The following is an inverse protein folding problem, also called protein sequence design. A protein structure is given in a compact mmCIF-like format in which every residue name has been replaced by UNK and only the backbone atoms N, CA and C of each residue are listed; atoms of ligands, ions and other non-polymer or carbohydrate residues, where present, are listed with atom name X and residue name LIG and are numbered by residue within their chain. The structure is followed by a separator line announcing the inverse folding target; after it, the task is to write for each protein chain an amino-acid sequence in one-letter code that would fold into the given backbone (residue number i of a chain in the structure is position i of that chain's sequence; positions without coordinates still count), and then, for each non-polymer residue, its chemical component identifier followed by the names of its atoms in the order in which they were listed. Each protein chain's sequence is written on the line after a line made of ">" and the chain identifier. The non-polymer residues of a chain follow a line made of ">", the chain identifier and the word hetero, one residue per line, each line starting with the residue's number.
data_IF_790002381492
#
_entry.id   IF_790002381492
#
_cell.length_a   1.000
_cell.length_b   1.000
_cell.length_c   1.000
_cell.angle_alpha   90.00
_cell.angle_beta   90.00
_cell.angle_gamma   90.00
#
_symmetry.space_group_name_H-M   'P 1'
#
loop_
_entity.id
_entity.type
_entity.pdbx_description
1 polymer ?
#
# COMPACT_ATOMS: atom_id res chain seq x y z
N UNK A 1 7.49 -25.09 -14.32
CA UNK A 1 8.97 -24.76 -13.52
C UNK A 1 8.78 -23.66 -12.84
N UNK A 2 8.47 -23.63 -11.67
CA UNK A 2 8.10 -22.53 -10.46
C UNK A 2 9.25 -21.43 -10.20
N UNK A 3 9.35 -20.39 -10.60
CA UNK A 3 10.25 -19.25 -10.50
C UNK A 3 11.02 -19.25 -8.74
N UNK A 4 12.06 -19.26 -8.86
CA UNK A 4 12.55 -19.83 -7.40
C UNK A 4 12.97 -18.19 -7.06
N UNK A 5 11.82 -17.28 -7.32
CA UNK A 5 12.21 -15.55 -6.92
C UNK A 5 11.38 -15.56 -5.55
N UNK A 6 10.02 -16.41 -5.66
CA UNK A 6 9.42 -16.80 -4.02
C UNK A 6 9.88 -17.25 -2.91
N UNK A 7 11.02 -18.16 -3.44
CA UNK A 7 11.86 -18.39 -2.28
C UNK A 7 13.26 -17.38 -1.63
N UNK A 8 13.31 -16.19 -2.26
CA UNK A 8 14.00 -15.32 -2.59
C UNK A 8 12.87 -14.32 -1.46
N UNK A 9 11.60 -14.56 -0.62
CA UNK A 9 11.72 -13.70 0.36
C UNK A 9 11.64 -14.34 1.89
N UNK A 10 12.81 -15.34 2.20
CA UNK A 10 13.34 -15.37 3.54
C UNK A 10 13.16 -13.82 4.10
N UNK A 11 12.69 -13.52 5.33
CA UNK A 11 12.16 -12.36 5.53
C UNK A 11 12.88 -10.86 5.01
N UNK A 12 12.21 -10.12 4.28
CA UNK A 12 12.89 -8.94 3.86
C UNK A 12 12.14 -8.01 4.24
N UNK A 13 12.54 -6.34 5.24
CA UNK A 13 12.56 -5.27 5.41
C UNK A 13 11.97 -4.25 3.87
N UNK A 14 10.82 -3.57 4.48
CA UNK A 14 10.52 -2.71 3.62
C UNK A 14 10.26 -1.48 4.37
N UNK A 15 10.39 -0.40 3.65
CA UNK A 15 9.67 0.77 4.23
C UNK A 15 9.12 1.24 3.16
N UNK A 16 7.52 1.56 3.99
CA UNK A 16 6.50 2.06 2.96
C UNK A 16 6.36 3.81 3.09
N UNK A 17 6.55 4.59 2.68
CA UNK A 17 6.37 5.87 2.88
C UNK A 17 5.06 6.61 1.98
N UNK A 18 3.81 7.48 2.69
CA UNK A 18 3.27 8.15 2.19
C UNK A 18 3.74 9.78 2.54
N UNK A 19 3.51 10.83 1.41
CA UNK A 19 3.95 12.12 1.88
C UNK A 19 2.21 11.96 1.55
N UNK A 20 1.97 13.44 2.49
CA UNK A 20 0.11 14.17 1.56
C UNK A 20 0.98 15.29 1.85
N UNK A 21 1.07 16.02 0.81
CA UNK A 21 1.08 17.42 0.40
C UNK A 21 -0.20 18.51 0.16
N UNK A 22 -0.98 19.02 0.68
CA UNK A 22 -2.08 19.52 1.12
C UNK A 22 -1.96 21.48 0.57
N UNK A 23 -2.84 21.65 -0.26
CA UNK A 23 -2.53 23.38 -1.00
C UNK A 23 -3.89 23.96 -0.26
N UNK A 24 -3.74 24.39 1.23
CA UNK A 24 -4.90 24.93 1.52
C UNK A 24 -5.10 26.27 0.83
N UNK A 25 -4.30 27.26 0.69
CA UNK A 25 -4.55 28.62 -0.47
C UNK A 25 -3.20 28.56 -1.20
N UNK A 26 -3.31 29.44 -1.62
CA UNK A 26 -1.82 29.86 -2.87
C UNK A 26 -1.02 30.40 -1.90
N UNK A 27 -0.52 30.51 -0.82
CA UNK A 27 0.48 30.80 -0.13
C UNK A 27 0.48 29.35 1.17
N UNK A 28 0.04 28.89 1.63
CA UNK A 28 -0.05 27.86 2.70
C UNK A 28 -0.15 26.22 2.29
N UNK A 29 0.68 25.79 2.33
CA UNK A 29 1.10 24.51 2.21
C UNK A 29 1.32 23.60 3.25
N UNK A 30 0.61 22.50 3.69
CA UNK A 30 0.79 21.77 4.75
C UNK A 30 1.25 20.49 4.25
N UNK A 31 2.57 20.15 4.91
CA UNK A 31 3.16 18.59 4.34
C UNK A 31 2.91 17.64 5.74
N UNK A 32 2.30 16.17 5.49
CA UNK A 32 2.15 14.89 6.65
C UNK A 32 3.32 13.81 5.71
N UNK A 33 3.94 13.17 6.79
CA UNK A 33 4.43 12.39 6.46
C UNK A 33 4.23 10.81 7.25
N UNK A 34 3.65 9.55 6.64
CA UNK A 34 3.51 8.20 7.51
C UNK A 34 4.44 7.24 6.78
N UNK A 35 5.01 6.70 7.68
CA UNK A 35 6.09 5.89 7.52
C UNK A 35 5.79 4.40 7.87
N UNK A 36 6.02 3.27 7.18
CA UNK A 36 6.09 2.22 7.76
C UNK A 36 7.38 1.09 7.65
N UNK A 37 7.72 0.02 8.76
CA UNK A 37 8.48 -0.55 8.44
C UNK A 37 7.66 -1.86 8.72
N UNK A 38 8.18 -2.24 7.53
CA UNK A 38 6.86 -3.93 7.29
C UNK A 38 7.89 -4.80 7.08
N UNK A 39 8.26 -6.01 7.85
CA UNK A 39 8.72 -6.80 7.36
C UNK A 39 7.62 -8.11 7.02
N UNK A 40 8.00 -8.55 5.88
CA UNK A 40 7.41 -9.73 5.00
C UNK A 40 8.55 -11.36 4.42
N UNK A 41 7.28 -12.12 5.20
CA UNK A 41 7.64 -13.09 5.33
C UNK A 41 7.01 -14.10 4.48
N UNK A 42 7.83 -14.81 3.21
CA UNK A 42 7.04 -15.58 2.52
C UNK A 42 6.67 -17.35 3.77
N UNK A 43 5.43 -17.46 3.44
CA UNK A 43 4.97 -18.55 4.22
C UNK A 43 5.10 -20.07 3.75
N UNK A 44 5.11 -19.70 2.14
CA UNK A 44 5.07 -20.94 1.14
C UNK A 44 4.18 -20.95 0.31
N UNK A 45 3.99 -21.84 -0.32
CA UNK A 45 3.32 -22.04 -1.85
C UNK A 45 2.25 -23.06 -1.55
N UNK A 46 0.66 -23.13 -2.63
CA UNK A 46 -0.22 -23.40 -2.89
C UNK A 46 -0.48 -23.70 -3.53
N UNK A 47 -0.38 -24.29 -5.26
CA UNK A 47 -0.66 -24.80 -6.22
C UNK A 47 -0.01 -23.14 -6.75
N UNK A 48 -0.70 -22.50 -7.08
CA UNK A 48 -0.92 -21.09 -7.96
C UNK A 48 -0.33 -19.90 -6.82
N UNK A 49 -0.88 -20.16 -5.78
CA UNK A 49 -1.18 -19.08 -5.00
C UNK A 49 -0.06 -18.97 -3.85
N UNK A 50 0.59 -17.63 -3.43
CA UNK A 50 1.13 -17.78 -2.37
C UNK A 50 1.12 -17.28 -0.99
N UNK A 51 1.68 -17.37 -0.06
CA UNK A 51 0.85 -17.32 1.59
C UNK A 51 2.35 -16.29 2.06
N UNK A 52 1.76 -15.01 2.54
CA UNK A 52 2.55 -14.20 3.17
C UNK A 52 2.13 -13.59 4.48
N UNK A 53 3.10 -13.31 5.35
CA UNK A 53 2.87 -12.62 6.86
C UNK A 53 3.28 -11.85 6.87
N UNK A 54 2.57 -10.33 6.92
CA UNK A 54 3.41 -8.99 7.05
C UNK A 54 3.09 -8.29 8.19
N UNK A 55 4.25 -7.82 8.65
CA UNK A 55 4.42 -7.18 10.25
C UNK A 55 5.11 -6.30 10.28
N UNK A 56 4.02 -4.77 10.43
CA UNK A 56 4.62 -3.72 10.56
C UNK A 56 5.18 -3.82 11.78
N UNK A 57 6.64 -3.23 11.99
CA UNK A 57 7.59 -3.22 13.22
C UNK A 57 7.71 -1.87 13.69
N UNK A 58 7.15 -1.18 13.22
CA UNK A 58 7.28 0.63 13.17
C UNK A 58 6.71 1.42 12.47
N UNK A 59 5.85 2.64 12.96
CA UNK A 59 5.14 3.47 12.30
C UNK A 59 5.65 4.76 12.81
N UNK A 60 6.24 5.96 11.95
CA UNK A 60 6.68 6.97 12.01
C UNK A 60 5.70 8.12 11.43
N UNK A 61 4.91 8.98 11.83
CA UNK A 61 4.21 9.83 11.55
C UNK A 61 4.90 11.31 11.88
N UNK A 62 4.74 12.21 10.91
CA UNK A 62 5.28 13.76 11.47
C UNK A 62 4.32 14.50 11.90
N UNK A 63 3.10 14.12 12.10
CA UNK A 63 2.33 14.69 13.02
C UNK A 63 1.77 14.45 14.32
N UNK A 64 2.65 13.28 14.39
CA UNK A 64 2.24 12.30 16.15
C UNK A 64 2.58 12.81 17.33
N UNK A 65 2.92 14.01 17.48
CA UNK A 65 2.67 15.21 18.29
C UNK A 65 1.34 15.42 18.60
N UNK A 66 0.36 15.81 17.36
CA UNK A 66 -0.90 16.14 17.72
C UNK A 66 -1.94 15.10 17.96
N UNK A 67 -3.22 15.48 18.23
CA UNK A 67 -4.02 14.35 18.72
C UNK A 67 -4.70 13.94 17.47
N UNK A 68 -4.93 14.36 15.96
CA UNK A 68 -5.32 13.30 14.77
C UNK A 68 -3.97 12.66 14.54
N UNK A 69 -2.78 12.75 14.27
CA UNK A 69 -1.62 11.89 13.78
C UNK A 69 -1.50 11.22 15.10
N UNK A 70 -1.80 10.97 16.73
CA UNK A 70 -1.84 10.29 17.42
C UNK A 70 -3.15 9.37 17.19
N UNK A 71 -4.08 9.58 16.64
CA UNK A 71 -5.39 8.67 16.49
C UNK A 71 -5.36 8.06 15.70
N UNK A 72 -4.96 8.66 14.39
CA UNK A 72 -4.77 7.77 12.96
C UNK A 72 -3.76 6.66 13.57
N UNK A 73 -2.36 7.31 14.13
CA UNK A 73 -1.37 5.83 14.45
C UNK A 73 -1.66 5.02 15.15
N UNK A 74 -2.86 5.06 16.44
CA UNK A 74 -3.56 4.07 16.96
C UNK A 74 -4.18 3.41 15.78
N UNK A 75 -5.10 3.93 14.79
CA UNK A 75 -6.14 2.99 14.10
C UNK A 75 -5.32 2.56 13.46
N UNK A 76 -3.89 2.33 12.53
CA UNK A 76 -2.80 1.25 11.91
C UNK A 76 -2.76 0.95 12.48
N UNK A 77 -2.52 0.44 13.58
CA UNK A 77 -2.24 -0.97 14.44
C UNK A 77 -3.18 -1.56 14.27
N UNK A 78 -3.95 -1.45 13.76
CA UNK A 78 -5.31 -2.60 12.72
C UNK A 78 -4.33 -3.26 11.92
N UNK A 79 -3.66 -2.84 11.09
CA UNK A 79 -3.38 -3.47 10.10
C UNK A 79 -1.59 -3.82 10.32
N UNK A 80 -1.33 -3.46 11.48
CA UNK A 80 0.30 -4.38 11.42
C UNK A 80 0.66 -5.86 11.17
N UNK A 81 -0.30 -6.37 11.54
CA UNK A 81 -0.32 -7.88 11.13
C UNK A 81 -1.45 -8.34 10.18
N UNK A 82 -0.57 -8.96 8.88
CA UNK A 82 -1.77 -9.18 7.93
C UNK A 82 -1.06 -10.61 7.28
N UNK A 83 -2.07 -12.05 6.97
CA UNK A 83 -1.79 -13.10 6.42
C UNK A 83 -2.79 -13.01 5.10
N UNK A 84 -1.96 -12.68 4.27
CA UNK A 84 -2.76 -12.64 3.01
C UNK A 84 -2.06 -13.70 2.45
N UNK A 85 -2.89 -14.15 1.12
CA UNK A 85 -2.42 -15.15 0.01
C UNK A 85 -2.72 -14.06 -1.37
N UNK A 86 -1.73 -14.51 -2.14
CA UNK A 86 -1.34 -13.60 -3.37
C UNK A 86 -1.54 -14.43 -4.38
N UNK A 87 -1.67 -14.27 -5.88
CA UNK A 87 -1.67 -14.91 -7.34
C UNK A 87 -0.34 -14.96 -7.55
N UNK A 88 -0.06 -15.56 -8.82
CA UNK A 88 1.10 -15.28 -9.85
C UNK A 88 1.31 -14.44 -10.01
N UNK A 89 0.34 -13.30 -10.14
CA UNK A 89 0.98 -12.12 -10.95
C UNK A 89 1.34 -10.99 -9.34
N UNK A 90 0.92 -11.09 -8.11
CA UNK A 90 1.56 -10.48 -7.12
C UNK A 90 -0.03 -9.50 -6.36
N UNK A 91 -1.05 -10.24 -7.14
CA UNK A 91 -2.14 -9.34 -6.01
C UNK A 91 -2.83 -10.20 -5.09
N UNK A 92 -3.23 -9.71 -3.52
CA UNK A 92 -3.81 -10.03 -2.98
C UNK A 92 -5.31 -10.72 -3.30
N UNK A 93 -5.01 -12.01 -2.80
CA UNK A 93 -6.79 -12.32 -3.54
C UNK A 93 -7.31 -13.23 -2.08
N UNK A 94 -6.69 -12.69 -0.79
CA UNK A 94 -7.16 -13.05 0.59
C UNK A 94 -6.69 -12.40 1.38
N UNK A 95 -7.24 -12.43 2.49
CA UNK A 95 -7.22 -11.78 3.53
C UNK A 95 -7.28 -12.72 4.92
N UNK A 96 -6.65 -13.89 5.56
CA UNK A 96 -6.63 -15.39 5.54
C UNK A 96 -6.90 -14.81 7.56
N UNK A 97 -6.31 -13.91 7.78
CA UNK A 97 -6.79 -13.40 9.35
C UNK A 97 -8.09 -12.31 9.36
N UNK A 98 -8.53 -12.17 8.48
CA UNK A 98 -9.53 -11.26 8.66
C UNK A 98 -10.62 -11.54 9.62
N UNK A 99 -10.94 -12.38 10.65
CA UNK A 99 -11.54 -12.25 11.79
C UNK A 99 -10.74 -12.40 12.86
N UNK A 100 -9.31 -11.94 12.74
CA UNK A 100 -8.43 -11.67 14.12
C UNK A 100 -8.27 -9.60 13.76
N UNK A 101 -8.61 -9.50 12.62
CA UNK A 101 -8.75 -8.09 12.37
C UNK A 101 -9.91 -7.44 13.02
N UNK A 102 -11.53 -8.06 12.81
CA UNK A 102 -12.55 -7.52 12.97
C UNK A 102 -12.19 -8.10 14.88
N UNK A 103 -11.78 -8.64 15.23
CA UNK A 103 -11.86 -8.76 16.95
C UNK A 103 -10.89 -7.56 17.26
N UNK A 104 -9.72 -7.40 16.76
CA UNK A 104 -9.12 -6.35 16.85
C UNK A 104 -9.32 -4.64 16.87
N UNK A 105 -10.34 -4.52 15.58
CA UNK A 105 -10.83 -3.49 15.41
C UNK A 105 -12.00 -3.06 16.49
N UNK A 106 -12.92 -4.30 16.88
CA UNK A 106 -13.45 -4.13 18.10
C UNK A 106 -13.12 -3.65 19.54
N UNK A 107 -11.57 -3.70 19.87
CA UNK A 107 -10.82 -3.21 21.10
C UNK A 107 -10.57 -1.87 20.21
N UNK A 108 -9.89 -1.54 19.29
CA UNK A 108 -9.75 -0.16 19.49
C UNK A 108 -10.57 0.40 18.77
N UNK A 109 -11.65 0.26 18.36
CA UNK A 109 -13.13 1.21 18.21
C UNK A 109 -13.54 1.38 19.79
N UNK A 110 -13.53 0.58 20.32
CA UNK A 110 -13.95 0.63 21.96
C UNK A 110 -13.29 1.52 22.96
N UNK A 111 -11.89 1.36 22.95
CA UNK A 111 -10.92 2.37 23.45
C UNK A 111 -11.26 3.46 22.79
N UNK A 112 -11.24 4.09 21.94
CA UNK A 112 -11.05 5.19 21.00
C UNK A 112 -12.02 5.95 21.07
N UNK A 113 -13.41 5.63 21.27
CA UNK A 113 -14.58 6.24 21.54
C UNK A 113 -14.78 6.46 22.85
N UNK A 114 -14.08 6.38 24.10
CA UNK A 114 -14.25 6.46 25.38
C UNK A 114 -13.36 8.38 25.09
N UNK A 115 -12.16 8.59 24.08
CA UNK A 115 -11.64 9.83 24.10
C UNK A 115 -11.88 10.56 23.20
N UNK A 116 -12.40 10.00 21.77
CA UNK A 116 -12.53 10.34 20.59
C UNK A 116 -14.84 10.43 20.30
N UNK A 117 -14.64 11.51 20.04
CA UNK A 117 -16.77 11.91 19.88
C UNK A 117 -16.84 12.38 18.80
N UNK A 118 -18.04 12.23 18.17
CA UNK A 118 -18.69 13.23 17.35
C UNK A 118 -18.85 12.67 15.97
N UNK A 119 -19.82 13.06 15.30
CA UNK A 119 -20.50 12.69 13.67
C UNK A 119 -18.75 12.31 12.72
N UNK A 120 -17.98 12.58 12.82
CA UNK A 120 -16.76 12.69 12.15
C UNK A 120 -15.92 11.81 12.33
N UNK A 121 -15.80 11.23 13.93
CA UNK A 121 -15.28 9.88 14.48
C UNK A 121 -16.02 8.84 13.73
N UNK A 122 -17.73 8.76 14.32
CA UNK A 122 -18.45 7.70 14.19
C UNK A 122 -18.22 7.29 12.35
N UNK A 123 -18.54 8.19 11.68
CA UNK A 123 -18.23 8.09 10.29
C UNK A 123 -17.31 7.73 9.92
N UNK A 124 -15.66 7.96 10.44
CA UNK A 124 -14.81 7.39 10.03
C UNK A 124 -14.46 5.45 10.85
N UNK A 125 -15.14 5.71 11.59
CA UNK A 125 -15.50 4.26 12.21
C UNK A 125 -16.33 3.53 11.68
N UNK A 126 -17.37 4.19 10.95
CA UNK A 126 -18.25 3.30 10.01
C UNK A 126 -17.69 2.38 9.60
N UNK A 127 -16.71 3.38 8.41
CA UNK A 127 -16.30 3.31 7.11
C UNK A 127 -15.24 2.13 7.21
N UNK A 128 -14.11 2.21 8.85
CA UNK A 128 -13.53 0.72 9.29
C UNK A 128 -14.08 -0.14 9.16
N UNK A 129 -15.48 0.01 9.86
CA UNK A 129 -16.01 -1.20 10.01
C UNK A 129 -16.45 -1.93 8.61
N UNK A 130 -17.00 -1.13 7.73
CA UNK A 130 -17.46 -1.33 6.62
C UNK A 130 -16.63 -2.18 5.65
N UNK A 131 -15.20 -1.63 5.93
CA UNK A 131 -14.18 -2.39 5.07
C UNK A 131 -14.20 -3.64 5.88
N UNK A 132 -13.89 -4.04 6.72
CA UNK A 132 -14.10 -5.29 7.79
C UNK A 132 -15.24 -6.19 7.33
N UNK A 133 -16.21 -5.83 6.65
CA UNK A 133 -17.15 -6.56 6.92
C UNK A 133 -16.98 -7.14 5.60
N UNK A 134 -16.73 -6.66 4.35
CA UNK A 134 -16.31 -7.54 3.27
C UNK A 134 -15.14 -7.47 2.99
N UNK A 135 -14.59 -9.00 2.29
CA UNK A 135 -13.09 -8.98 2.66
C UNK A 135 -12.76 -8.68 1.04
N UNK A 136 -13.51 -8.09 0.04
CA UNK A 136 -13.31 -7.68 -1.32
C UNK A 136 -12.43 -6.04 -1.29
N UNK A 137 -13.50 -5.40 -0.54
CA UNK A 137 -13.41 -4.34 0.31
C UNK A 137 -11.89 -4.22 1.03
N UNK A 138 -11.63 -5.23 1.51
CA UNK A 138 -10.37 -5.56 2.71
C UNK A 138 -9.42 -5.27 1.23
N UNK A 139 -9.39 -6.21 0.52
CA UNK A 139 -8.31 -6.60 -0.10
C UNK A 139 -8.26 -5.23 -1.32
N UNK A 140 -9.14 -4.38 -1.55
CA UNK A 140 -9.23 -3.26 -2.86
C UNK A 140 -8.53 -1.96 -1.22
N UNK A 141 -8.89 -2.10 -0.39
CA UNK A 141 -8.04 -0.90 0.81
C UNK A 141 -6.56 -1.31 0.68
N UNK A 142 -6.56 -2.66 0.88
CA UNK A 142 -4.98 -3.23 1.61
C UNK A 142 -3.65 -2.84 0.16
N UNK A 143 -4.48 -3.15 -1.38
CA UNK A 143 -3.97 -3.47 -2.02
C UNK A 143 -3.48 -1.58 -2.58
N UNK A 144 -4.35 -0.65 -2.15
CA UNK A 144 -4.25 0.83 -2.18
C UNK A 144 -2.95 1.16 -2.57
N UNK A 145 -2.09 2.16 -2.83
CA UNK A 145 -0.86 3.06 -2.76
C UNK A 145 -0.37 3.39 -1.48
N UNK A 146 -1.46 3.62 -0.51
CA UNK A 146 -0.85 4.38 0.61
C UNK A 146 -1.00 3.00 1.11
N UNK A 147 -1.12 2.09 1.44
CA UNK A 147 -1.35 0.75 2.12
C UNK A 147 -0.41 0.14 1.65
N UNK A 148 -0.31 -1.56 0.78
CA UNK A 148 0.62 -2.06 0.66
C UNK A 148 0.38 -2.49 -1.18
N UNK A 149 -0.55 -1.75 -1.23
CA UNK A 149 -0.61 -1.56 -2.81
C UNK A 149 1.20 -1.36 -3.72
N UNK A 150 2.24 -1.24 -3.33
CA UNK A 150 3.11 -1.06 -4.00
C UNK A 150 4.11 -2.56 -3.84
N UNK A 151 3.97 -3.26 -2.59
CA UNK A 151 4.63 -4.30 -2.45
C UNK A 151 3.68 -5.57 -3.19
N UNK A 152 2.43 -5.89 -2.50
CA UNK A 152 1.76 -6.08 -3.73
C UNK A 152 0.61 -5.66 -4.54
N UNK A 153 1.55 -5.42 -5.58
CA UNK A 153 1.23 -4.72 -6.78
C UNK A 153 0.89 -5.48 -7.94
N UNK A 154 0.69 -6.35 -8.29
CA UNK A 154 0.86 -7.70 -9.55
C UNK A 154 1.59 -7.98 -10.21
N UNK A 155 3.08 -6.97 -9.28
CA UNK A 155 4.14 -7.34 -10.63
C UNK A 155 5.40 -8.05 -9.45
N UNK A 156 5.38 -9.41 -9.44
CA UNK A 156 6.35 -10.67 -8.88
C UNK A 156 7.68 -10.06 -9.35
N UNK A 157 7.49 -9.65 -10.28
CA UNK A 157 8.99 -9.83 -11.36
C UNK A 157 9.04 -8.79 -12.63
N UNK A 158 10.33 -8.00 -12.77
CA UNK A 158 10.18 -7.43 -14.25
C UNK A 158 9.81 -7.87 -15.14
N UNK A 159 9.66 -7.18 -16.41
CA UNK A 159 9.46 -8.20 -17.62
C UNK A 159 10.11 -7.22 -18.72
N UNK A 160 10.11 -7.83 -19.70
CA UNK A 160 10.86 -7.03 -20.72
C UNK A 160 10.00 -5.98 -21.96
N UNK A 161 8.43 -6.20 -21.88
CA UNK A 161 7.63 -5.91 -22.82
C UNK A 161 6.79 -5.20 -22.04
N UNK A 162 6.37 -4.24 -23.22
CA UNK A 162 5.33 -2.85 -22.19
C UNK A 162 3.69 -4.00 -21.90
N UNK A 163 3.31 -3.08 -20.69
CA UNK A 163 2.03 -4.33 -20.29
C UNK A 163 1.61 -2.83 -19.81
N UNK A 164 0.10 -3.16 -19.58
CA UNK A 164 -1.34 -2.70 -19.27
C UNK A 164 -1.76 -2.99 -18.03
N UNK A 165 -2.32 -2.93 -16.97
CA UNK A 165 -3.29 -3.18 -15.40
C UNK A 165 -3.91 -1.80 -15.12
N UNK A 166 -5.37 -2.19 -14.57
CA UNK A 166 -5.66 -1.46 -13.96
C UNK A 166 -5.03 -1.07 -12.11
N UNK A 167 -4.98 0.36 -12.58
CA UNK A 167 -5.04 1.07 -10.67
C UNK A 167 -5.72 0.95 -9.98
N UNK A 168 -5.31 0.83 -8.69
CA UNK A 168 -6.15 1.49 -7.35
C UNK A 168 -6.65 2.42 -7.53
N UNK A 169 -7.00 3.75 -8.07
CA UNK A 169 -7.84 4.74 -8.37
C UNK A 169 -8.38 4.55 -9.63
N UNK A 170 -8.37 3.03 -10.45
CA UNK A 170 -9.71 2.95 -11.38
C UNK A 170 -9.57 3.04 -13.18
N UNK A 171 -8.23 3.87 -13.31
CA UNK A 171 -7.84 3.87 -14.53
C UNK A 171 -6.74 2.92 -14.82
N UNK A 172 -6.30 2.71 -16.48
CA UNK A 172 -5.50 2.22 -16.96
C UNK A 172 -4.24 2.64 -16.75
N UNK A 173 -3.06 1.95 -16.35
CA UNK A 173 -1.58 1.71 -16.34
C UNK A 173 -0.63 1.08 -17.31
N UNK A 174 0.08 1.86 -17.69
CA UNK A 174 1.03 1.74 -18.72
C UNK A 174 2.43 1.40 -18.14
N UNK A 175 2.65 0.25 -18.26
CA UNK A 175 4.30 -0.42 -17.80
C UNK A 175 4.72 -0.08 -19.24
N UNK A 176 6.08 0.62 -18.76
CA UNK A 176 7.62 0.42 -20.16
C UNK A 176 8.62 0.16 -19.32
N UNK A 177 9.18 -1.23 -19.91
CA UNK A 177 10.43 -1.32 -19.41
C UNK A 177 11.62 -0.77 -19.81
N UNK A 178 12.30 -0.38 -18.83
CA UNK A 178 13.74 0.51 -19.74
C UNK A 178 15.35 -0.65 -18.74
N UNK A 179 15.77 -1.06 -19.21
CA UNK A 179 16.99 -2.17 -18.75
C UNK A 179 18.30 -1.18 -19.14
N UNK A 180 19.16 -1.32 -17.90
CA UNK A 180 20.60 -1.10 -17.75
C UNK A 180 21.40 -1.28 -17.18
N UNK A 181 22.62 -2.24 -18.02
CA UNK A 181 22.83 -3.54 -17.27
C UNK A 181 21.87 -4.55 -16.49
N UNK A 182 22.00 -5.08 -15.61
CA UNK A 182 20.92 -6.45 -14.52
C UNK A 182 20.09 -5.47 -13.86
N UNK A 183 20.09 -3.68 -14.22
CA UNK A 183 18.64 -2.92 -13.66
C UNK A 183 17.66 -2.96 -14.87
N UNK A 184 16.47 -3.34 -14.04
CA UNK A 184 15.17 -2.80 -15.14
C UNK A 184 14.11 -2.05 -14.04
N UNK A 185 13.99 -0.82 -14.83
CA UNK A 185 13.37 0.15 -14.51
C UNK A 185 11.66 -0.11 -15.38
N UNK A 186 10.51 -0.55 -14.74
CA UNK A 186 9.29 0.00 -15.16
C UNK A 186 9.28 1.57 -14.82
N UNK A 187 9.05 2.60 -16.32
CA UNK A 187 8.00 3.55 -15.68
C UNK A 187 6.47 3.37 -15.94
N UNK A 188 6.07 3.98 -15.02
CA UNK A 188 4.37 3.73 -15.26
C UNK A 188 3.92 4.85 -15.27
N UNK A 189 3.04 5.16 -16.46
CA UNK A 189 2.22 6.00 -16.84
C UNK A 189 1.10 6.16 -17.07
N UNK A 190 -0.25 7.06 -16.87
CA UNK A 190 -1.56 6.23 -17.44
C UNK A 190 -1.50 6.69 -19.09
N UNK A 191 -2.80 5.55 -19.01
CA UNK A 191 -3.20 5.34 -20.86
C UNK A 191 -4.16 6.86 -21.02
N UNK A 192 -4.88 6.78 -20.16
CA UNK A 192 -5.93 7.99 -20.02
C UNK A 192 -6.41 7.92 -18.39
N UNK A 193 -6.45 9.43 -18.33
CA UNK A 193 -7.25 9.87 -16.61
C UNK A 193 -8.68 10.21 -16.70
N UNK A 194 -9.08 10.74 -17.61
CA UNK A 194 -10.26 10.82 -17.72
C UNK A 194 -11.06 9.31 -17.65
N UNK A 195 -11.86 9.65 -17.05
CA UNK A 195 -12.52 10.41 -16.17
C UNK A 195 -12.29 11.05 -14.38
N UNK A 196 -11.19 10.84 -14.20
CA UNK A 196 -10.66 10.41 -12.80
C UNK A 196 -10.31 11.54 -12.25
N UNK A 197 -10.13 12.35 -11.31
CA UNK A 197 -9.98 13.76 -10.53
C UNK A 197 -8.91 14.08 -10.82
N UNK A 198 -7.58 13.54 -11.44
CA UNK A 198 -5.91 13.10 -11.32
C UNK A 198 -5.64 13.90 -12.36
N UNK A 199 -5.05 15.00 -11.84
CA UNK A 199 -4.30 16.04 -12.68
C UNK A 199 -2.98 15.39 -13.29
N UNK A 200 -2.13 14.75 -12.17
CA UNK A 200 -0.94 14.29 -12.61
C UNK A 200 -1.03 12.84 -12.00
N UNK A 201 -0.34 12.20 -12.73
CA UNK A 201 -0.07 10.54 -12.12
C UNK A 201 1.50 9.74 -12.96
N UNK A 202 2.44 9.76 -12.44
CA UNK A 202 4.06 8.91 -12.86
C UNK A 202 3.96 7.64 -11.61
N UNK A 203 4.77 6.72 -11.97
CA UNK A 203 5.47 5.85 -11.53
C UNK A 203 6.51 5.26 -11.58
N UNK A 204 7.02 4.85 -10.69
CA UNK A 204 8.23 3.87 -11.23
C UNK A 204 8.45 2.57 -10.41
N UNK A 205 8.71 1.60 -11.07
CA UNK A 205 9.36 0.10 -10.44
C UNK A 205 10.87 -0.31 -10.78
N UNK A 206 11.76 -0.33 -9.98
CA UNK A 206 12.94 -0.70 -9.82
C UNK A 206 13.43 -1.72 -9.66
N UNK A 207 13.95 -3.14 -10.12
CA UNK A 207 14.08 -3.83 -10.08
C UNK A 207 15.60 -4.43 -10.30
N UNK A 208 16.56 -4.98 -9.73
CA UNK A 208 18.07 -5.53 -10.25
C UNK A 208 18.27 -7.11 -9.87
N UNK A 209 18.33 -7.41 -11.08
CA UNK A 209 17.92 -8.90 -11.15
C UNK A 209 16.67 -9.18 -10.54
N UNK A 210 16.57 -10.11 -10.18
CA UNK A 210 15.06 -10.66 -9.78
C UNK A 210 14.51 -10.21 -8.42
N UNK A 211 15.01 -9.05 -7.85
CA UNK A 211 15.18 -8.12 -6.40
C UNK A 211 14.26 -7.22 -6.53
N UNK A 212 13.30 -6.59 -6.34
CA UNK A 212 12.37 -5.91 -6.12
C UNK A 212 12.69 -4.43 -5.23
N UNK A 213 13.67 -3.86 -5.57
CA UNK A 213 14.40 -2.45 -4.67
C UNK A 213 13.69 -1.43 -4.25
N UNK A 214 12.79 -0.95 -5.13
CA UNK A 214 12.24 0.31 -4.93
C UNK A 214 10.85 0.42 -5.94
N UNK A 215 9.77 0.80 -5.08
CA UNK A 215 9.07 1.75 -5.76
C UNK A 215 8.03 2.94 -5.63
N UNK A 216 7.59 3.90 -6.78
CA UNK A 216 7.35 5.21 -6.13
C UNK A 216 6.03 5.65 -6.96
N UNK A 217 5.06 6.36 -6.70
CA UNK A 217 3.68 6.74 -7.09
C UNK A 217 3.61 7.97 -6.55
N UNK A 218 3.74 8.85 -7.59
CA UNK A 218 2.97 10.40 -7.32
C UNK A 218 2.13 10.23 -8.29
N UNK A 219 0.98 11.06 -7.36
CA UNK A 219 -0.44 11.72 -7.83
C UNK A 219 -0.82 13.02 -7.18
N UNK A 220 -1.71 13.69 -8.14
CA UNK A 220 -1.89 15.12 -8.05
C UNK A 220 -2.91 15.31 -8.20
N UNK A 221 -3.99 15.03 -7.34
CA UNK A 221 -5.41 15.60 -7.20
C UNK A 221 -5.85 16.70 -7.11
N UNK A 222 -6.73 17.51 -7.53
CA UNK A 222 -7.37 18.78 -6.56
C UNK A 222 -6.09 19.46 -6.38
N UNK A 223 -6.61 19.45 -4.99
CA UNK A 223 -5.11 20.62 -3.99
C UNK A 223 -4.36 19.87 -3.52
N UNK A 224 -4.18 18.22 -3.80
CA UNK A 224 -3.60 17.63 -3.01
C UNK A 224 -2.43 16.97 -3.84
N UNK A 225 -1.52 16.79 -3.28
CA UNK A 225 -0.02 15.90 -4.03
C UNK A 225 0.40 15.11 -2.88
N UNK A 226 0.15 13.58 -3.81
CA UNK A 226 0.11 12.64 -2.99
C UNK A 226 1.39 11.82 -3.38
N UNK A 227 2.45 11.19 -2.44
CA UNK A 227 3.61 10.39 -3.10
C UNK A 227 3.54 9.66 -2.24
N UNK A 228 3.44 8.06 -2.98
CA UNK A 228 4.39 6.77 -2.28
C UNK A 228 5.51 6.03 -2.71
N UNK A 229 5.92 5.34 -1.34
CA UNK A 229 7.42 5.25 -2.20
C UNK A 229 7.10 3.58 -1.01
N UNK A 230 8.31 3.08 -1.86
CA UNK A 230 8.56 1.38 -1.62
C UNK A 230 9.99 1.14 -1.50
N UNK A 231 10.90 0.95 -0.13
CA UNK A 231 12.26 0.97 -0.42
C UNK A 231 12.60 -0.13 0.31
N UNK A 232 13.45 -1.62 -0.39
CA UNK A 232 13.89 -2.15 0.58
C UNK A 232 14.99 -1.65 1.20
N UNK A 233 14.92 -2.91 2.71
CA UNK A 233 15.51 -1.47 3.49
C UNK A 233 16.53 -2.84 4.57
N UNK A 234 16.57 -4.03 3.87
CA UNK A 234 17.12 -5.06 4.51
C UNK A 234 16.43 -6.74 4.54
#
# INVERSE_FOLDING_TARGET
>A
MVPDILKNLDQKTYRLETIVTEQKNPFYLTEKKYVRHAEVYHLGNEKDYFKYHVLVVDFIFSDDDNAVGKFLKQISYLFDELELTVDQEGNIVEVNNINFLRLRWMKIAARLSETHKGEVIDTYFSQISSILEDESRLIDFLGGYPMFGLLFNGLLQSFDTRRKRESPDGFTEMMTPVKEGEKITLTITPENLEPTEIDHFRGLFVFKGDHYEEGFIEIKKNNTHLKHSLLWIG
#
